data_IF_462192857742
#
_entry.id   IF_462192857742
#
_cell.length_a   1.000
_cell.length_b   1.000
_cell.length_c   1.000
_cell.angle_alpha   90.00
_cell.angle_beta   90.00
_cell.angle_gamma   90.00
#
_symmetry.space_group_name_H-M   'P 1'
#
loop_
_entity.id
_entity.type
_entity.pdbx_description
1 polymer ?
#
# COMPACT_ATOMS: atom_id res chain seq x y z
N UNK A 1 33.93 7.56 4.86
CA UNK A 1 32.88 6.34 5.32
C UNK A 1 31.90 7.29 6.10
N UNK A 2 30.73 6.75 5.30
CA UNK A 2 28.86 7.35 5.71
C UNK A 2 28.29 6.79 6.39
N UNK A 3 28.96 7.04 7.65
CA UNK A 3 27.68 6.24 8.48
C UNK A 3 26.22 5.73 8.29
N UNK A 4 26.22 4.29 8.06
CA UNK A 4 24.51 4.30 8.20
C UNK A 4 24.03 4.27 8.88
N UNK A 5 22.97 5.72 9.20
CA UNK A 5 22.29 6.07 10.17
C UNK A 5 20.57 4.96 10.05
N UNK A 6 21.43 4.05 10.67
CA UNK A 6 20.02 3.01 10.93
C UNK A 6 19.07 3.84 12.06
N UNK A 7 17.57 4.21 11.22
CA UNK A 7 16.68 4.61 11.86
C UNK A 7 16.19 3.52 13.24
N UNK A 8 16.45 3.91 13.89
CA UNK A 8 15.82 2.82 15.19
C UNK A 8 14.88 3.99 15.51
N UNK A 9 13.16 3.54 14.69
CA UNK A 9 12.31 3.43 14.73
C UNK A 9 11.97 2.37 15.39
N UNK A 10 12.09 2.15 17.18
CA UNK A 10 11.58 0.62 17.49
C UNK A 10 9.87 1.44 18.27
N UNK A 11 9.39 0.68 17.82
CA UNK A 11 7.62 0.75 18.32
C UNK A 11 7.37 -0.70 19.10
N UNK A 12 8.18 -1.19 19.93
CA UNK A 12 7.94 -2.34 20.36
C UNK A 12 7.86 -3.50 19.80
N UNK A 13 7.38 -3.26 18.20
CA UNK A 13 6.91 -4.73 17.67
C UNK A 13 8.12 -4.78 16.53
N UNK A 14 8.56 -5.83 15.99
CA UNK A 14 9.49 -5.78 15.70
C UNK A 14 9.53 -4.92 13.76
N UNK A 15 10.02 -3.97 13.51
CA UNK A 15 9.85 -2.68 13.02
C UNK A 15 9.40 -3.29 11.49
N UNK A 16 9.42 -4.41 11.05
CA UNK A 16 9.02 -4.99 10.18
C UNK A 16 7.82 -5.12 9.94
N UNK A 17 6.93 -5.61 10.95
CA UNK A 17 5.81 -6.01 11.11
C UNK A 17 4.51 -5.01 11.26
N UNK A 18 5.58 -3.91 11.72
CA UNK A 18 4.59 -2.62 11.80
C UNK A 18 4.57 -1.81 10.48
N UNK A 19 5.67 -1.94 9.16
CA UNK A 19 6.04 -1.80 8.05
C UNK A 19 4.96 -2.28 7.44
N UNK A 20 4.98 -3.59 7.54
CA UNK A 20 4.07 -4.37 6.66
C UNK A 20 2.68 -4.18 6.82
N UNK A 21 2.48 -3.64 7.95
CA UNK A 21 0.30 -3.43 8.26
C UNK A 21 0.61 -2.20 7.64
N UNK A 22 1.32 -1.22 8.05
CA UNK A 22 1.06 0.18 7.35
C UNK A 22 1.60 0.00 5.54
N UNK A 23 1.90 -0.74 5.03
CA UNK A 23 2.19 -0.66 3.43
C UNK A 23 0.64 -1.22 3.47
N UNK A 24 0.16 -2.41 3.77
CA UNK A 24 -1.30 -2.89 3.61
C UNK A 24 -2.11 -1.56 3.80
N UNK A 25 -2.27 -1.26 5.18
CA UNK A 25 -3.27 -0.14 5.61
C UNK A 25 -3.80 0.91 4.45
N UNK A 26 -2.14 1.63 4.04
CA UNK A 26 -2.17 2.54 3.10
C UNK A 26 -2.61 2.28 1.52
N UNK A 27 -2.32 1.02 1.86
CA UNK A 27 -2.16 0.30 0.19
C UNK A 27 -3.97 -0.27 -0.20
N UNK A 28 -4.51 -0.01 0.67
CA UNK A 28 -5.88 -0.71 0.33
C UNK A 28 -6.85 0.19 0.80
N UNK A 29 -6.27 1.50 1.67
CA UNK A 29 -7.11 2.87 1.75
C UNK A 29 -7.11 3.67 0.22
N UNK A 30 -5.95 3.55 -0.50
CA UNK A 30 -5.63 3.82 -1.62
C UNK A 30 -6.61 3.46 -2.50
N UNK A 31 -6.67 2.16 -2.83
CA UNK A 31 -7.06 1.17 -3.59
C UNK A 31 -9.18 1.85 -3.50
N UNK A 32 -9.38 2.08 -1.85
CA UNK A 32 -10.71 2.69 -1.82
C UNK A 32 -11.23 3.87 -2.19
N UNK A 33 -10.38 4.84 -1.96
CA UNK A 33 -10.48 6.33 -2.08
C UNK A 33 -10.39 5.90 -3.86
N UNK A 34 -9.80 5.29 -4.69
CA UNK A 34 -9.92 5.49 -6.33
C UNK A 34 -11.49 5.50 -6.88
N UNK A 35 -12.41 4.27 -5.66
CA UNK A 35 -13.63 4.41 -6.48
C UNK A 35 -13.93 5.49 -6.61
N UNK A 36 -13.76 6.27 -5.38
CA UNK A 36 -15.04 7.63 -5.85
C UNK A 36 -14.16 8.66 -6.50
N UNK A 37 -12.84 8.54 -7.25
CA UNK A 37 -11.81 9.19 -8.17
C UNK A 37 -12.21 8.65 -9.57
N UNK A 38 -12.81 7.65 -9.52
CA UNK A 38 -13.29 6.44 -10.49
C UNK A 38 -14.73 7.35 -11.16
N UNK A 39 -15.60 7.21 -10.14
CA UNK A 39 -16.42 7.82 -10.06
C UNK A 39 -16.39 9.59 -10.82
N UNK A 40 -16.00 10.45 -9.90
CA UNK A 40 -15.34 12.21 -10.59
C UNK A 40 -15.04 11.88 -12.41
N UNK A 41 -14.36 11.31 -12.27
CA UNK A 41 -13.92 11.03 -13.29
C UNK A 41 -14.97 10.72 -14.48
N UNK A 42 -15.50 9.67 -14.29
CA UNK A 42 -16.89 9.17 -14.73
C UNK A 42 -17.61 10.45 -15.05
N UNK A 43 -18.17 11.05 -14.08
CA UNK A 43 -19.16 12.09 -14.40
C UNK A 43 -18.71 12.88 -15.12
N UNK A 44 -17.78 13.85 -15.06
CA UNK A 44 -17.24 14.80 -15.93
C UNK A 44 -16.59 14.11 -17.48
N UNK A 45 -17.21 12.88 -17.19
CA UNK A 45 -16.18 12.04 -18.95
C UNK A 45 -15.23 11.70 -19.25
N UNK A 46 -14.33 12.28 -18.69
CA UNK A 46 -12.59 12.11 -18.18
C UNK A 46 -12.33 10.81 -18.10
N UNK A 47 -12.41 9.96 -19.83
CA UNK A 47 -11.68 8.64 -19.71
C UNK A 47 -10.87 8.12 -19.09
N UNK A 48 -9.58 9.67 -19.76
CA UNK A 48 -7.95 9.17 -19.46
C UNK A 48 -7.84 9.37 -17.96
N UNK A 49 -8.60 9.98 -17.00
CA UNK A 49 -8.04 9.83 -16.01
C UNK A 49 -8.86 8.67 -15.07
N UNK A 50 -9.99 8.25 -15.43
CA UNK A 50 -11.07 7.05 -15.19
C UNK A 50 -10.22 5.66 -15.33
N UNK A 51 -9.68 5.78 -16.45
CA UNK A 51 -8.59 4.77 -16.46
C UNK A 51 -7.12 4.91 -15.76
N UNK A 52 -6.48 5.88 -15.70
CA UNK A 52 -5.47 6.14 -14.47
C UNK A 52 -6.25 5.46 -12.93
N UNK A 53 -7.04 6.02 -12.89
CA UNK A 53 -7.72 5.63 -11.81
C UNK A 53 -7.88 4.25 -10.99
N UNK A 54 -8.33 3.55 -12.37
CA UNK A 54 -8.38 2.11 -12.76
C UNK A 54 -7.10 1.40 -12.34
N UNK A 55 -6.23 2.02 -13.21
CA UNK A 55 -4.80 1.81 -12.85
C UNK A 55 -4.37 1.65 -11.13
N UNK A 56 -4.00 2.93 -10.78
CA UNK A 56 -3.91 3.09 -9.65
C UNK A 56 -4.36 2.16 -8.51
N UNK A 57 -6.32 1.74 -8.60
CA UNK A 57 -6.67 1.03 -8.03
C UNK A 57 -5.81 -0.22 -8.14
N UNK A 58 -6.09 -0.75 -8.70
CA UNK A 58 -5.22 -2.33 -9.29
C UNK A 58 -4.01 -2.45 -8.92
N UNK A 59 -3.23 -1.20 -8.93
CA UNK A 59 -1.60 -1.61 -8.33
C UNK A 59 -1.09 -1.97 -6.83
N UNK A 60 -2.38 -0.54 -6.13
CA UNK A 60 -2.49 -0.65 -4.88
C UNK A 60 -3.15 -1.08 -4.23
N UNK A 61 -3.80 -2.92 -5.01
CA UNK A 61 -4.50 -3.95 -4.42
C UNK A 61 -3.34 -4.47 -4.27
N UNK A 62 -2.55 -4.83 -5.42
CA UNK A 62 -1.21 -5.89 -5.79
C UNK A 62 -0.34 -5.59 -4.93
N UNK A 63 -0.11 -4.34 -4.76
CA UNK A 63 0.86 -4.13 -3.82
C UNK A 63 0.26 -4.42 -2.27
N UNK A 64 -1.00 -4.51 -1.57
CA UNK A 64 -1.26 -4.88 -0.42
C UNK A 64 -1.13 -6.57 -0.44
N UNK A 65 -1.29 -7.36 -1.45
CA UNK A 65 -1.40 -8.41 -1.44
C UNK A 65 -0.08 -8.77 -1.26
N UNK A 66 1.14 -8.60 -1.83
CA UNK A 66 2.25 -8.44 -1.74
C UNK A 66 2.92 -8.65 -0.47
N UNK A 67 2.50 -7.35 0.13
CA UNK A 67 2.78 -7.25 1.40
C UNK A 67 2.33 -8.19 2.68
N UNK A 68 1.05 -8.61 2.45
CA UNK A 68 0.29 -9.37 2.95
C UNK A 68 0.94 -11.13 3.11
N UNK A 69 1.90 -11.32 2.19
CA UNK A 69 2.32 -12.80 1.48
C UNK A 69 3.51 -12.51 2.45
N UNK A 70 3.89 -11.44 2.33
CA UNK A 70 5.52 -11.69 3.18
C UNK A 70 5.50 -11.18 4.52
N UNK A 71 4.30 -10.85 5.07
CA UNK A 71 3.97 -10.73 6.41
C UNK A 71 4.00 -12.69 7.00
N UNK A 72 2.92 -12.96 6.45
CA UNK A 72 3.01 -14.46 6.49
C UNK A 72 3.91 -15.39 6.41
N UNK A 73 4.49 -15.27 5.62
CA UNK A 73 5.93 -16.23 5.36
C UNK A 73 6.90 -15.93 6.48
N UNK A 74 6.94 -14.37 7.25
CA UNK A 74 7.75 -14.55 8.73
C UNK A 74 6.99 -15.02 9.68
N UNK A 75 5.70 -14.86 9.82
CA UNK A 75 4.62 -15.29 10.95
C UNK A 75 5.02 -17.22 11.28
N UNK A 76 5.15 -17.58 10.00
CA UNK A 76 5.32 -18.69 9.89
C UNK A 76 6.83 -19.47 10.00
N UNK A 77 7.48 -18.31 11.03
CA UNK A 77 8.90 -18.41 11.06
C UNK A 77 9.45 -18.17 12.68
N UNK A 78 7.97 -18.16 13.27
CA UNK A 78 8.21 -17.73 14.66
C UNK A 78 7.72 -19.07 15.46
#
# INVERSE_FOLDING_TARGET
>A
MVQHMKRDINTGTANEHYDLISVIYHSLQNAAACNMYIQDANDSGDRELMEFFQQVKAQSSEQAEQAKKLMAQRMGQQ
#
